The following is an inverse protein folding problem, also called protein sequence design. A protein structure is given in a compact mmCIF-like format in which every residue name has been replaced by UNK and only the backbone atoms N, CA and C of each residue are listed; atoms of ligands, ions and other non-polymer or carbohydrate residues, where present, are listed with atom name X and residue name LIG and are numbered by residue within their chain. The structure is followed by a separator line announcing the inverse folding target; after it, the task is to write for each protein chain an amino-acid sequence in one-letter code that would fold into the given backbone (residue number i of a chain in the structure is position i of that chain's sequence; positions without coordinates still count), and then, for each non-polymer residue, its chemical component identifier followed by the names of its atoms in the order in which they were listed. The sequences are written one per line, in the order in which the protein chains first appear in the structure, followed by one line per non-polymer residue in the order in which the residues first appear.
data_IF_500831082413
#
_entry.id   IF_500831082413
#
_cell.length_a   1.000
_cell.length_b   1.000
_cell.length_c   1.000
_cell.angle_alpha   90.00
_cell.angle_beta   90.00
_cell.angle_gamma   90.00
#
_symmetry.space_group_name_H-M   'P 1'
#
loop_
_entity.id
_entity.type
_entity.pdbx_description
1 polymer ?
#
# COMPACT_ATOMS: atom_id res chain seq x y z
N UNK A 1 3.85 -13.53 -12.43
CA UNK A 1 2.84 -12.54 -11.78
C UNK A 1 4.26 -11.77 -11.15
N UNK A 2 3.44 -10.64 -11.63
CA UNK A 2 4.68 -9.32 -11.31
C UNK A 2 4.10 -9.03 -10.02
N UNK A 3 5.60 -8.80 -8.68
CA UNK A 3 4.93 -8.56 -7.37
C UNK A 3 3.56 -7.34 -7.51
N UNK A 4 2.83 -7.28 -6.42
CA UNK A 4 1.77 -6.54 -6.37
C UNK A 4 2.85 -5.20 -5.89
N UNK A 5 3.81 -5.24 -5.13
CA UNK A 5 4.79 -4.56 -4.50
C UNK A 5 5.57 -3.97 -5.39
N UNK A 6 6.26 -2.65 -4.90
CA UNK A 6 7.40 -2.18 -5.91
C UNK A 6 8.56 -1.43 -4.99
N UNK A 7 9.72 -2.00 -5.16
CA UNK A 7 10.42 -1.97 -4.61
C UNK A 7 11.21 0.17 -4.81
N UNK A 8 10.36 1.15 -3.67
CA UNK A 8 11.07 2.08 -4.07
C UNK A 8 12.03 2.70 -3.04
N UNK A 9 12.51 2.22 -2.30
CA UNK A 9 13.86 2.28 -1.42
C UNK A 9 14.84 0.84 -1.12
N UNK A 10 15.66 0.91 -1.26
CA UNK A 10 16.88 -0.25 -1.20
C UNK A 10 18.22 0.74 -0.55
N UNK A 11 18.40 0.34 0.74
CA UNK A 11 19.37 1.32 1.38
C UNK A 11 20.42 -0.08 1.66
N UNK A 12 21.63 -0.32 1.04
CA UNK A 12 22.78 -1.38 1.95
C UNK A 12 24.05 0.01 2.20
N UNK A 13 24.82 -0.24 3.18
CA UNK A 13 25.95 0.75 3.93
C UNK A 13 27.66 0.03 3.70
N UNK A 14 27.32 -1.45 2.79
CA UNK A 14 28.81 -1.09 1.76
C UNK A 14 29.24 -0.52 1.51
N UNK A 15 30.68 -0.40 1.07
CA UNK A 15 31.08 0.45 0.61
C UNK A 15 32.18 1.84 1.03
N UNK A 16 32.40 2.82 0.41
CA UNK A 16 32.39 3.76 0.77
C UNK A 16 31.76 4.80 1.75
N UNK A 17 32.05 5.45 3.12
CA UNK A 17 31.51 5.83 4.27
C UNK A 17 30.93 7.22 3.87
N UNK A 18 29.76 7.35 4.03
CA UNK A 18 29.28 8.82 3.62
C UNK A 18 28.44 8.43 2.42
N UNK A 19 28.53 7.44 1.60
CA UNK A 19 27.90 7.30 0.36
C UNK A 19 26.64 6.43 0.32
N UNK A 20 25.33 7.02 0.50
CA UNK A 20 24.34 6.21 0.57
C UNK A 20 23.23 5.71 -0.45
N UNK A 21 23.81 4.89 -1.35
CA UNK A 21 22.97 4.63 -2.49
C UNK A 21 21.65 4.14 -2.39
N UNK A 22 20.96 4.09 -3.02
CA UNK A 22 19.65 3.63 -3.27
C UNK A 22 19.80 2.37 -4.69
N UNK A 23 19.42 1.65 -4.12
CA UNK A 23 19.79 0.18 -4.83
C UNK A 23 18.37 -0.12 -5.45
N UNK A 24 16.87 0.42 -5.15
CA UNK A 24 15.81 0.15 -5.85
C UNK A 24 15.96 0.52 -7.52
N UNK A 25 14.82 -0.64 -8.10
CA UNK A 25 15.08 0.03 -9.35
C UNK A 25 14.78 1.26 -10.14
N UNK A 26 14.40 2.28 -9.37
CA UNK A 26 14.29 3.81 -9.85
C UNK A 26 15.50 4.16 -9.25
N UNK A 27 16.08 4.08 -8.46
CA UNK A 27 17.31 4.78 -7.85
C UNK A 27 17.10 6.56 -7.10
N UNK A 28 15.66 6.61 -6.70
CA UNK A 28 15.36 7.87 -6.81
C UNK A 28 15.58 8.35 -5.37
N UNK A 29 15.74 7.38 -4.42
CA UNK A 29 15.85 7.39 -2.61
C UNK A 29 17.21 7.41 -2.13
N UNK A 30 17.97 8.17 -2.81
CA UNK A 30 19.30 8.18 -2.11
C UNK A 30 19.54 8.67 -0.73
N UNK A 31 20.63 8.89 -0.21
CA UNK A 31 20.38 9.12 1.04
C UNK A 31 21.49 10.47 1.76
N UNK A 32 21.28 11.35 2.69
CA UNK A 32 22.61 12.14 3.10
C UNK A 32 22.38 11.46 3.81
N UNK A 33 23.48 11.53 5.15
CA UNK A 33 24.16 11.46 6.38
C UNK A 33 24.00 12.56 7.07
N UNK A 34 23.63 12.88 8.15
CA UNK A 34 23.38 14.24 9.12
C UNK A 34 23.97 13.73 10.46
N UNK A 35 24.52 14.29 10.78
CA UNK A 35 25.23 13.71 12.38
C UNK A 35 26.17 12.42 12.40
N UNK A 36 26.42 11.89 11.16
CA UNK A 36 26.90 10.74 10.96
C UNK A 36 28.50 11.20 10.64
N UNK A 37 29.63 10.59 11.38
CA UNK A 37 31.11 10.86 10.78
C UNK A 37 31.22 9.63 10.22
N UNK A 38 32.40 9.46 9.50
CA UNK A 38 32.83 8.27 8.61
C UNK A 38 33.09 7.02 9.75
N UNK A 39 33.55 7.40 10.67
CA UNK A 39 33.81 6.25 11.74
C UNK A 39 32.45 5.54 12.10
N UNK A 40 31.03 6.06 12.21
CA UNK A 40 29.94 5.51 12.10
C UNK A 40 29.59 4.52 10.91
N UNK A 41 30.44 4.48 9.67
CA UNK A 41 30.16 3.49 8.41
C UNK A 41 31.34 2.34 9.01
N UNK A 42 30.89 0.42 8.87
CA UNK A 42 31.62 -0.31 8.86
C UNK A 42 31.48 -1.27 7.93
N UNK A 43 32.29 -1.53 8.11
CA UNK A 43 32.93 -2.35 6.27
C UNK A 43 31.75 -3.66 6.38
N UNK A 44 31.56 -4.05 7.55
CA UNK A 44 30.64 -5.40 8.20
C UNK A 44 29.21 -5.31 9.03
N UNK A 45 28.25 -5.49 8.37
CA UNK A 45 26.74 -5.47 9.05
C UNK A 45 26.29 -6.96 9.91
N UNK A 46 25.16 -7.52 9.38
CA UNK A 46 24.78 -8.56 9.98
C UNK A 46 25.51 -9.83 9.04
N UNK A 47 26.09 -9.69 7.93
CA UNK A 47 26.78 -10.35 7.36
C UNK A 47 28.30 -9.95 6.98
N UNK A 48 29.55 -10.49 6.51
CA UNK A 48 30.30 -10.10 6.10
C UNK A 48 30.38 -9.12 4.99
N UNK A 49 30.94 -7.92 4.89
CA UNK A 49 30.94 -7.34 3.45
C UNK A 49 30.00 -6.48 3.50
N UNK A 50 29.07 -6.42 3.41
CA UNK A 50 27.76 -6.33 3.78
C UNK A 50 27.13 -4.61 4.11
N UNK A 51 27.89 -4.07 5.02
CA UNK A 51 28.47 -3.00 5.98
C UNK A 51 27.27 -2.67 6.44
N UNK A 52 27.12 -1.36 7.35
CA UNK A 52 26.33 -1.14 8.19
C UNK A 52 26.68 0.38 8.96
N UNK A 53 25.70 0.95 9.45
CA UNK A 53 25.64 2.27 10.15
C UNK A 53 25.80 2.58 11.94
N UNK A 54 25.97 3.18 12.29
CA UNK A 54 26.01 3.17 13.71
C UNK A 54 25.26 4.47 13.93
N UNK A 55 24.12 4.28 14.31
CA UNK A 55 23.25 5.56 14.80
C UNK A 55 23.23 5.51 16.37
N UNK A 56 23.21 7.00 16.46
CA UNK A 56 23.01 7.67 18.27
C UNK A 56 22.36 8.85 18.12
N UNK A 57 21.53 9.74 19.00
CA UNK A 57 20.57 10.35 19.50
C UNK A 57 20.63 11.30 18.40
N UNK A 58 19.82 11.80 17.73
CA UNK A 58 20.42 12.85 16.36
C UNK A 58 20.78 12.59 15.38
N UNK A 59 21.52 11.99 15.26
CA UNK A 59 21.84 10.97 14.10
C UNK A 59 21.03 10.12 13.27
N UNK A 60 20.92 10.74 11.96
CA UNK A 60 20.12 9.82 10.99
C UNK A 60 20.54 10.02 9.61
N UNK A 61 20.08 9.05 8.41
CA UNK A 61 20.13 9.19 6.83
C UNK A 61 18.89 9.51 6.59
N UNK A 62 19.00 11.17 5.74
CA UNK A 62 17.73 11.88 5.44
C UNK A 62 17.62 11.41 3.92
N UNK A 63 16.34 10.74 3.74
CA UNK A 63 16.38 10.71 2.14
C UNK A 63 15.11 11.47 2.12
N UNK A 64 14.79 11.79 0.48
CA UNK A 64 14.04 13.19 0.19
C UNK A 64 13.34 12.10 -1.44
N UNK A 65 11.72 11.86 0.04
CA UNK A 65 10.80 11.60 -0.57
C UNK A 65 9.90 12.02 -1.60
N UNK A 66 10.39 11.83 -2.79
CA UNK A 66 10.25 11.95 -4.57
C UNK A 66 9.53 10.62 -5.25
N UNK A 67 9.93 10.47 -6.48
CA UNK A 67 8.97 9.41 -7.62
C UNK A 67 9.61 8.41 -6.71
N UNK A 68 7.92 7.51 -6.79
CA UNK A 68 7.44 6.31 -5.56
C UNK A 68 7.20 6.81 -4.12
N UNK A 69 6.90 7.59 -3.97
CA UNK A 69 6.68 8.13 -2.13
C UNK A 69 5.00 8.85 -2.64
N UNK A 70 4.93 9.10 -3.94
CA UNK A 70 3.41 9.19 -3.97
C UNK A 70 2.91 8.47 -5.51
N UNK A 71 1.96 8.19 -5.63
CA UNK A 71 0.66 7.38 -4.01
C UNK A 71 1.98 6.34 -3.06
N UNK A 72 1.18 6.22 -1.99
CA UNK A 72 1.78 4.78 -1.37
C UNK A 72 0.49 4.20 -1.33
N UNK A 73 -0.51 5.01 -0.70
CA UNK A 73 -1.76 3.90 -0.48
C UNK A 73 -1.35 2.50 0.13
N UNK A 74 -0.34 1.75 -0.38
CA UNK A 74 -0.21 0.56 1.37
C UNK A 74 1.42 0.62 0.92
N UNK A 75 1.91 0.05 2.14
CA UNK A 75 3.27 0.26 2.18
C UNK A 75 3.85 -0.96 2.90
N UNK A 76 5.11 -1.46 2.64
CA UNK A 76 5.89 -2.56 3.53
C UNK A 76 7.44 -2.13 3.54
N UNK A 77 8.00 -2.79 4.37
CA UNK A 77 9.01 -2.57 4.62
C UNK A 77 9.91 -3.32 5.44
N UNK A 78 10.98 -3.52 5.56
CA UNK A 78 11.84 -4.01 6.44
C UNK A 78 13.35 -3.69 6.83
N UNK A 79 13.85 -3.77 7.89
CA UNK A 79 14.79 -2.96 8.08
C UNK A 79 15.98 -4.64 8.96
N UNK A 80 17.28 -4.66 8.54
CA UNK A 80 17.91 -5.83 9.25
C UNK A 80 19.12 -5.16 10.22
N UNK A 81 18.65 -4.80 11.70
CA UNK A 81 19.36 -4.06 13.07
C UNK A 81 19.84 -4.62 13.60
N UNK A 82 20.91 -4.05 14.42
CA UNK A 82 20.97 -4.22 15.74
C UNK A 82 20.76 -3.44 17.33
N UNK A 83 20.01 -3.55 18.09
CA UNK A 83 20.20 -2.34 19.52
C UNK A 83 21.23 -2.15 19.89
N UNK A 84 21.51 -1.12 20.44
CA UNK A 84 22.35 -1.59 21.38
C UNK A 84 21.44 -1.37 23.44
N UNK A 85 20.45 -0.66 23.43
CA UNK A 85 19.74 -0.48 24.57
C UNK A 85 18.70 -1.33 24.33
N UNK A 86 18.41 -1.73 25.89
CA UNK A 86 17.13 -2.55 26.40
C UNK A 86 15.53 -1.73 26.02
N UNK A 87 16.00 0.25 26.74
CA UNK A 87 14.89 0.96 27.43
C UNK A 87 14.95 1.95 26.42
N UNK A 88 13.71 2.79 25.88
CA UNK A 88 13.57 3.61 25.02
C UNK A 88 12.76 3.66 24.16
N UNK A 89 13.10 4.12 22.93
CA UNK A 89 12.59 4.42 21.73
C UNK A 89 13.64 4.46 20.70
N UNK A 90 13.84 3.08 19.89
CA UNK A 90 14.56 3.44 18.57
C UNK A 90 13.54 3.68 17.11
N UNK A 91 14.15 5.02 16.76
CA UNK A 91 13.42 4.96 15.22
C UNK A 91 13.70 4.42 14.58
N UNK A 92 13.25 3.53 13.51
CA UNK A 92 13.78 2.65 12.66
C UNK A 92 13.68 3.64 11.06
N UNK A 93 12.43 4.19 11.08
CA UNK A 93 12.54 4.85 10.21
C UNK A 93 10.95 6.21 10.12
N UNK A 94 11.20 6.75 9.72
CA UNK A 94 10.36 7.95 10.42
C UNK A 94 9.55 8.50 8.99
N UNK A 95 8.53 8.83 8.35
CA UNK A 95 8.54 8.79 6.76
C UNK A 95 6.83 10.02 6.98
N UNK A 96 6.93 10.57 8.07
CA UNK A 96 5.59 11.66 8.46
C UNK A 96 4.51 10.68 8.07
N UNK A 97 3.98 10.06 7.14
CA UNK A 97 2.96 9.13 6.57
C UNK A 97 3.13 7.79 7.25
N UNK A 98 3.92 7.26 7.83
CA UNK A 98 4.40 6.63 8.50
C UNK A 98 5.32 6.40 9.54
N UNK A 99 5.43 5.64 10.69
CA UNK A 99 6.53 5.94 11.15
C UNK A 99 6.33 4.34 12.60
N UNK A 100 7.72 3.59 11.94
CA UNK A 100 8.44 2.37 12.56
C UNK A 100 9.79 2.21 13.56
N UNK A 101 9.17 1.57 14.70
CA UNK A 101 9.94 1.86 15.94
C UNK A 101 10.12 0.67 16.62
N UNK A 102 10.82 0.80 17.79
CA UNK A 102 11.11 -0.40 18.36
C UNK A 102 10.50 0.90 19.97
N UNK A 103 10.11 -0.19 20.96
CA UNK A 103 9.92 1.00 21.99
C UNK A 103 9.75 -0.12 23.08
N UNK A 104 11.24 -0.29 24.18
CA UNK A 104 11.31 -0.87 25.26
C UNK A 104 11.27 -2.37 24.79
N UNK A 105 11.64 -2.76 23.71
CA UNK A 105 11.90 -4.20 23.01
C UNK A 105 10.54 -4.75 22.35
N UNK A 106 9.68 -3.75 22.41
CA UNK A 106 7.86 -4.39 21.39
C UNK A 106 8.43 -3.21 20.18
N UNK A 107 7.72 -4.15 18.85
CA UNK A 107 7.63 -2.70 17.94
C UNK A 107 6.38 -1.90 17.56
N UNK A 108 6.58 -1.42 17.25
CA UNK A 108 5.41 -0.45 16.86
C UNK A 108 5.41 0.08 15.75
N UNK A 109 4.27 0.17 14.92
CA UNK A 109 4.04 0.37 13.33
C UNK A 109 2.98 1.63 13.89
N UNK A 110 3.12 3.11 12.81
CA UNK A 110 2.31 4.29 13.20
C UNK A 110 1.97 4.03 11.31
N UNK A 111 0.46 4.78 11.10
CA UNK A 111 0.39 5.07 9.74
C UNK A 111 -0.19 6.19 9.63
N UNK A 112 -0.24 7.10 9.32
CA UNK A 112 -1.36 8.37 8.57
C UNK A 112 -2.44 7.64 7.57
N UNK A 113 -3.57 7.80 7.54
CA UNK A 113 -4.14 7.44 6.11
C UNK A 113 -5.09 8.52 5.82
N UNK A 114 -5.70 8.72 4.73
CA UNK A 114 -6.55 9.32 3.78
C UNK A 114 -7.68 8.97 3.72
N UNK A 115 -8.92 9.49 4.36
CA UNK A 115 -9.10 11.02 4.61
C UNK A 115 -8.48 11.56 5.63
N UNK A 116 -7.92 10.90 6.81
CA UNK A 116 -8.42 11.36 8.21
C UNK A 116 -8.27 10.28 8.97
N UNK A 117 -7.36 9.38 9.25
CA UNK A 117 -7.28 7.99 10.10
C UNK A 117 -5.79 7.88 10.55
N UNK A 118 -5.95 7.33 11.04
CA UNK A 118 -4.24 6.59 11.69
C UNK A 118 -4.73 4.82 11.94
N UNK A 119 -3.97 4.68 11.96
CA UNK A 119 -3.76 3.14 12.49
C UNK A 119 -2.66 2.72 13.28
N UNK A 120 -2.16 2.62 14.63
CA UNK A 120 -1.01 2.45 15.48
C UNK A 120 -1.35 0.60 15.05
N UNK A 121 0.16 0.17 15.30
CA UNK A 121 0.01 -1.18 15.48
C UNK A 121 1.18 -1.66 16.27
N UNK A 122 0.93 -2.14 17.12
CA UNK A 122 2.27 -2.82 18.17
C UNK A 122 2.11 -4.39 18.56
N UNK A 123 3.30 -4.98 19.06
CA UNK A 123 3.19 -6.09 19.65
C UNK A 123 2.95 -6.32 20.57
N UNK A 124 2.62 -5.11 21.66
CA UNK A 124 1.99 -5.54 22.84
C UNK A 124 0.63 -5.78 22.76
N UNK A 125 -0.30 -4.74 21.97
CA UNK A 125 -1.39 -4.84 22.16
C UNK A 125 -2.16 -4.99 20.84
N UNK A 126 -1.39 -6.35 19.79
CA UNK A 126 -1.73 -6.75 18.64
C UNK A 126 -0.99 -8.10 18.35
N UNK A 127 -0.50 -8.74 19.47
CA UNK A 127 0.31 -9.72 19.25
C UNK A 127 -0.35 -10.85 18.57
N UNK A 128 0.06 -11.67 17.85
CA UNK A 128 0.07 -12.91 17.36
C UNK A 128 0.62 -14.09 17.99
N UNK A 129 0.02 -14.48 19.13
CA UNK A 129 0.25 -15.81 19.75
C UNK A 129 1.17 -14.85 21.03
N UNK A 130 2.67 -16.18 21.40
CA UNK A 130 2.82 -15.71 22.47
C UNK A 130 3.94 -13.81 22.38
N UNK A 131 4.12 -13.23 23.14
CA UNK A 131 4.61 -12.56 23.14
C UNK A 131 6.08 -12.53 22.86
N UNK A 132 6.36 -11.69 21.73
CA UNK A 132 7.82 -11.39 21.28
C UNK A 132 8.56 -10.12 21.93
N UNK A 133 10.13 -10.47 22.16
CA UNK A 133 10.62 -9.54 22.81
C UNK A 133 11.57 -9.05 21.87
N UNK A 134 11.93 -8.10 21.32
CA UNK A 134 13.39 -7.99 19.88
C UNK A 134 14.70 -7.58 20.64
N UNK A 135 15.62 -8.80 20.78
CA UNK A 135 16.57 -8.56 21.17
C UNK A 135 17.72 -7.99 20.88
N UNK A 136 18.83 -7.20 21.87
CA UNK A 136 19.71 -6.33 22.13
C UNK A 136 21.05 -7.36 21.70
N UNK A 137 21.63 -6.11 20.84
CA UNK A 137 23.10 -7.23 21.15
C UNK A 137 23.27 -7.67 20.22
N UNK A 138 22.08 -8.36 18.96
CA UNK A 138 21.95 -9.23 17.64
C UNK A 138 21.38 -8.71 16.80
N UNK A 139 21.48 -9.40 15.58
CA UNK A 139 21.04 -8.94 14.40
C UNK A 139 20.21 -9.32 14.00
N UNK A 140 19.22 -8.49 13.41
CA UNK A 140 17.61 -9.60 13.29
C UNK A 140 17.47 -8.58 12.70
N UNK A 141 15.71 -9.01 11.81
CA UNK A 141 15.61 -8.81 10.58
C UNK A 141 13.73 -8.25 11.21
N UNK A 142 13.12 -7.07 11.30
CA UNK A 142 12.43 -6.57 11.68
C UNK A 142 11.31 -5.60 10.49
N UNK A 143 9.79 -6.00 10.57
CA UNK A 143 9.56 -5.25 9.28
C UNK A 143 8.09 -4.84 10.00
N UNK A 144 7.19 -3.96 8.37
CA UNK A 144 5.79 -3.83 8.54
C UNK A 144 5.22 -4.02 7.44
N UNK A 145 3.87 -4.35 7.50
CA UNK A 145 3.04 -3.98 6.22
C UNK A 145 2.13 -3.01 6.20
N UNK A 146 1.24 -2.62 5.87
CA UNK A 146 -0.30 -1.86 5.61
C UNK A 146 -0.55 -2.12 3.70
N UNK A 147 -1.43 -3.51 3.95
CA UNK A 147 -2.60 -3.36 2.83
C UNK A 147 -2.88 -1.88 1.84
N UNK A 148 -3.22 -1.30 3.00
CA UNK A 148 -4.37 -0.41 2.37
C UNK A 148 -5.58 -0.38 1.76
N UNK A 149 -6.03 -1.75 2.54
CA UNK A 149 -7.43 -1.75 2.45
C UNK A 149 -7.91 -2.39 4.07
N UNK A 150 -7.60 -3.29 4.52
CA UNK A 150 -7.65 -3.98 5.46
C UNK A 150 -6.92 -4.64 6.70
N UNK A 151 -5.36 -4.90 6.05
CA UNK A 151 -4.41 -5.64 6.62
C UNK A 151 -2.96 -4.90 7.26
N UNK A 152 -2.80 -4.74 8.57
CA UNK A 152 -1.74 -4.09 9.19
C UNK A 152 -0.74 -4.79 9.83
N UNK A 153 0.39 -5.48 9.49
CA UNK A 153 1.21 -6.06 10.32
C UNK A 153 2.57 -5.98 10.56
N UNK A 154 3.24 -6.41 12.10
CA UNK A 154 4.56 -6.60 12.44
C UNK A 154 4.75 -7.95 11.89
N UNK A 155 6.53 -7.98 11.86
CA UNK A 155 6.91 -9.04 11.36
C UNK A 155 8.55 -9.38 12.19
N UNK A 156 8.92 -9.94 12.63
CA UNK A 156 10.24 -10.12 13.32
C UNK A 156 10.84 -11.66 12.53
N UNK A 157 11.95 -11.38 11.84
CA UNK A 157 12.93 -12.57 11.05
C UNK A 157 11.60 -13.59 10.46
N UNK A 158 10.87 -12.67 9.32
CA UNK A 158 10.47 -12.80 8.10
C UNK A 158 8.85 -13.40 8.57
N UNK A 159 8.72 -13.63 9.83
CA UNK A 159 7.25 -14.06 10.82
C UNK A 159 6.43 -13.13 11.11
N UNK A 160 5.41 -12.88 10.52
CA UNK A 160 4.41 -12.22 11.28
C UNK A 160 4.07 -12.23 12.90
N UNK A 161 4.23 -11.33 13.58
CA UNK A 161 4.37 -11.40 14.85
C UNK A 161 2.92 -10.31 15.66
N UNK A 162 2.14 -9.56 15.04
CA UNK A 162 1.41 -8.82 15.23
C UNK A 162 0.64 -8.49 13.99
N UNK A 163 -0.90 -8.21 14.48
CA UNK A 163 -1.46 -8.00 13.17
C UNK A 163 -2.80 -7.35 13.43
N UNK A 164 -3.34 -6.46 13.00
CA UNK A 164 -5.08 -5.76 12.76
C UNK A 164 -5.01 -6.25 11.71
N UNK A 165 -6.77 -6.68 11.74
CA UNK A 165 -7.84 -7.42 10.56
C UNK A 165 -9.08 -6.10 11.15
N UNK A 166 -9.16 -5.31 10.27
CA UNK A 166 -10.49 -4.18 10.11
C UNK A 166 -10.11 -3.23 8.73
N UNK A 167 -11.36 -2.19 8.76
CA UNK A 167 -11.23 -1.55 7.72
C UNK A 167 -9.89 -0.33 7.94
N UNK A 168 -8.99 -0.70 6.78
CA UNK A 168 -7.87 0.41 6.99
C UNK A 168 -8.09 1.45 5.51
N UNK A 169 -7.95 2.32 5.85
CA UNK A 169 -7.99 3.52 4.83
C UNK A 169 -6.19 3.28 4.11
N UNK A 170 -5.95 3.79 2.92
CA UNK A 170 -4.51 3.97 2.08
C UNK A 170 -4.01 4.91 2.81
N UNK A 171 -2.65 4.82 3.11
CA UNK A 171 -1.68 5.36 3.66
C UNK A 171 -0.90 6.78 2.47
N UNK A 172 -1.26 7.74 3.33
CA UNK A 172 -0.87 9.11 2.96
C UNK A 172 0.11 8.76 1.98
N UNK A 173 0.52 9.86 1.18
CA UNK A 173 2.15 10.11 0.10
C UNK A 173 2.77 10.65 1.19
N UNK A 174 4.31 10.47 1.23
CA UNK A 174 5.22 11.91 1.85
C UNK A 174 6.29 12.37 0.80
N UNK A 175 6.81 13.20 1.37
CA UNK A 175 8.06 14.17 1.09
C UNK A 175 8.94 13.91 1.77
N UNK A 176 9.25 13.50 2.94
CA UNK A 176 10.42 13.33 3.28
C UNK A 176 10.62 11.93 4.40
N UNK A 177 11.25 11.26 4.06
CA UNK A 177 11.95 10.02 5.26
C UNK A 177 13.24 10.46 6.09
N UNK A 178 13.59 9.57 7.08
CA UNK A 178 14.65 9.59 8.06
C UNK A 178 14.70 8.28 8.15
N UNK A 179 16.36 7.58 7.97
CA UNK A 179 16.20 6.17 8.71
C UNK A 179 17.27 6.40 10.21
N UNK A 180 16.92 5.87 11.11
CA UNK A 180 17.14 6.29 12.63
C UNK A 180 17.13 7.26 13.22
N UNK A 181 16.34 8.23 12.77
CA UNK A 181 15.59 9.19 13.48
C UNK A 181 14.51 10.22 13.06
N UNK A 182 14.06 10.64 13.49
CA UNK A 182 12.87 11.68 12.85
C UNK A 182 13.00 12.51 11.54
N UNK A 183 12.24 12.55 11.20
CA UNK A 183 11.83 13.61 9.87
C UNK A 183 11.97 14.88 10.36
N UNK A 184 11.19 15.35 11.24
CA UNK A 184 11.61 16.66 11.82
C UNK A 184 11.85 16.16 13.55
N UNK A 185 13.30 17.25 14.31
CA UNK A 185 13.05 17.28 15.16
C UNK A 185 12.17 16.94 16.42
N UNK A 186 11.84 15.25 17.44
CA UNK A 186 10.68 15.55 17.70
C UNK A 186 11.07 16.22 19.30
N UNK A 187 10.03 15.91 20.38
CA UNK A 187 9.62 16.31 21.75
C UNK A 187 11.13 16.03 22.34
N UNK A 188 11.79 16.38 23.41
CA UNK A 188 13.03 16.48 24.18
C UNK A 188 12.95 14.46 24.95
N UNK A 189 11.68 13.98 25.46
CA UNK A 189 10.94 12.75 25.51
C UNK A 189 11.35 11.39 24.78
N UNK A 190 11.68 12.15 23.27
CA UNK A 190 11.77 10.88 22.32
C UNK A 190 13.52 10.96 22.05
N UNK A 191 14.14 9.87 21.48
CA UNK A 191 15.25 9.94 20.99
C UNK A 191 15.19 9.06 19.92
N UNK A 192 16.12 9.09 18.95
CA UNK A 192 16.16 8.28 17.44
C UNK A 192 17.15 7.39 18.43
N UNK A 193 17.16 5.90 17.17
CA UNK A 193 17.50 5.21 17.54
C UNK A 193 19.20 5.00 17.94
N UNK A 194 19.47 4.00 18.87
CA UNK A 194 21.01 3.59 19.21
C UNK A 194 21.16 1.92 19.09
N UNK A 195 22.22 2.27 17.63
CA UNK A 195 22.68 0.71 17.40
C UNK A 195 22.99 0.97 16.27
N UNK A 196 22.28 -0.15 15.29
CA UNK A 196 23.19 -0.41 14.22
C UNK A 196 22.33 -0.31 12.88
N UNK A 197 22.47 -0.48 12.32
CA UNK A 197 21.33 -0.88 10.39
C UNK A 197 22.47 -1.06 9.42
N UNK A 198 22.09 -2.40 8.73
CA UNK A 198 22.73 -3.15 7.95
C UNK A 198 22.02 -2.36 6.70
N UNK A 199 20.73 -2.89 6.31
CA UNK A 199 19.80 -2.82 5.07
C UNK A 199 18.43 -2.69 5.77
N UNK A 200 18.33 -1.46 4.84
CA UNK A 200 16.43 -1.06 4.75
C UNK A 200 15.82 -0.99 3.64
N UNK A 201 14.87 -1.84 2.84
CA UNK A 201 14.07 -1.76 2.07
C UNK A 201 12.48 -0.99 2.18
N UNK A 202 11.97 -0.56 1.65
CA UNK A 202 10.64 -0.16 1.37
C UNK A 202 9.70 -0.41 0.25
N UNK A 203 8.98 -0.81 -0.31
CA UNK A 203 7.78 -1.34 -1.02
C UNK A 203 6.35 -0.50 -0.57
N UNK A 204 6.22 0.24 -1.90
CA UNK A 204 4.48 0.78 -1.96
C UNK A 204 3.92 -0.28 -2.87
N UNK A 205 2.44 -0.18 -2.41
CA UNK A 205 1.99 -0.75 -3.01
C UNK A 205 1.62 -0.57 -5.14
N UNK A 206 2.18 -0.88 -5.87
CA UNK A 206 2.19 -0.69 -7.40
C UNK A 206 1.18 -0.16 -7.78
N UNK A 207 0.86 1.37 -7.59
CA UNK A 207 -0.26 1.79 -8.44
C UNK A 207 -0.64 1.68 -9.46
N UNK A 208 -0.16 0.71 -10.59
CA UNK A 208 -0.06 0.60 -12.08
C UNK A 208 -0.82 -0.59 -12.24
N UNK A 209 -0.76 -1.31 -11.25
CA UNK A 209 -1.08 -2.95 -10.59
C UNK A 209 -2.18 -3.43 -11.45
N UNK A 210 -3.51 -2.48 -10.88
CA UNK A 210 -4.86 -2.21 -11.64
C UNK A 210 -4.48 -2.29 -13.25
N UNK A 211 -4.49 -1.29 -13.62
CA UNK A 211 -4.16 -0.84 -15.04
C UNK A 211 -3.64 -1.81 -15.72
N UNK A 212 -2.29 -2.22 -15.13
CA UNK A 212 -1.36 -3.41 -16.22
C UNK A 212 -1.95 -4.31 -16.34
N UNK A 213 -2.84 -4.98 -15.29
CA UNK A 213 -3.60 -5.93 -15.00
C UNK A 213 -4.99 -6.34 -16.02
N UNK A 214 -5.34 -5.18 -16.21
CA UNK A 214 -6.14 -4.79 -17.26
C UNK A 214 -6.16 -5.02 -18.37
N UNK A 215 -4.98 -4.38 -19.04
CA UNK A 215 -4.23 -4.12 -20.19
C UNK A 215 -3.81 -5.48 -20.69
N UNK A 216 -3.57 -6.29 -19.33
CA UNK A 216 -3.13 -7.92 -19.88
C UNK A 216 -3.70 -8.73 -20.51
N UNK A 217 -5.38 -8.64 -20.18
CA UNK A 217 -5.96 -9.38 -21.29
C UNK A 217 -5.94 -9.42 -22.72
N UNK A 218 -5.98 -10.88 -23.30
CA UNK A 218 -5.74 -10.61 -24.43
C UNK A 218 -7.13 -10.43 -25.23
N UNK A 219 -6.47 -9.69 -26.16
CA UNK A 219 -7.84 -9.02 -27.05
C UNK A 219 -7.20 -8.84 -28.41
N UNK A 220 -7.81 -8.81 -29.29
CA UNK A 220 -8.10 -8.77 -30.89
C UNK A 220 -7.53 -7.31 -30.72
N UNK A 221 -6.81 -6.90 -31.94
CA UNK A 221 -6.18 -5.64 -32.11
C UNK A 221 -7.36 -4.75 -32.87
N UNK A 222 -8.84 -5.21 -33.17
CA UNK A 222 -9.85 -4.33 -33.31
C UNK A 222 -10.41 -3.63 -32.45
N UNK A 223 -10.59 -4.65 -30.68
CA UNK A 223 -10.96 -4.67 -29.88
C UNK A 223 -10.20 -3.65 -28.88
N UNK A 224 -8.85 -4.04 -28.89
CA UNK A 224 -8.02 -3.18 -28.59
C UNK A 224 -7.88 -2.06 -28.98
N UNK A 225 -7.86 -1.66 -29.85
CA UNK A 225 -8.04 -0.22 -30.61
C UNK A 225 -9.33 0.74 -30.47
N UNK A 226 -10.43 0.40 -30.11
CA UNK A 226 -11.30 0.47 -29.85
C UNK A 226 -11.72 0.83 -28.27
N UNK A 227 -11.06 0.16 -27.29
CA UNK A 227 -10.62 0.35 -26.28
C UNK A 227 -9.57 2.01 -25.93
N UNK A 228 -9.00 1.85 -26.30
CA UNK A 228 -8.00 2.60 -26.49
C UNK A 228 -9.00 4.45 -27.05
N UNK A 229 -10.03 4.17 -28.13
CA UNK A 229 -10.36 5.02 -28.33
C UNK A 229 -11.31 5.92 -27.10
N UNK A 230 -11.81 4.84 -26.92
CA UNK A 230 -12.76 5.00 -25.85
C UNK A 230 -12.24 5.58 -24.74
N UNK A 231 -11.02 5.11 -24.34
CA UNK A 231 -10.31 6.03 -23.14
C UNK A 231 -10.19 7.33 -23.90
N UNK A 232 -10.04 7.49 -24.42
CA UNK A 232 -9.70 9.27 -25.36
C UNK A 232 -11.11 9.74 -25.07
N UNK A 233 -11.83 9.40 -25.53
CA UNK A 233 -13.55 9.38 -25.05
C UNK A 233 -14.05 9.81 -23.41
N UNK A 234 -13.59 8.83 -22.78
CA UNK A 234 -13.35 9.24 -21.66
C UNK A 234 -12.48 10.49 -20.84
N UNK A 235 -11.63 10.68 -21.45
CA UNK A 235 -10.76 11.54 -20.86
C UNK A 235 -11.31 13.05 -21.07
N UNK A 236 -11.58 13.39 -22.60
CA UNK A 236 -12.47 14.04 -23.00
C UNK A 236 -13.92 14.45 -22.23
N UNK A 237 -14.54 13.16 -22.30
CA UNK A 237 -15.62 14.14 -21.03
C UNK A 237 -15.46 14.59 -19.60
N UNK A 238 -14.49 13.22 -19.41
CA UNK A 238 -13.76 14.40 -18.01
C UNK A 238 -13.29 15.94 -17.63
N UNK A 239 -12.51 16.19 -19.31
CA UNK A 239 -11.78 17.48 -19.17
C UNK A 239 -13.56 18.56 -19.68
N UNK A 240 -14.78 17.90 -20.42
CA UNK A 240 -15.75 18.88 -20.52
C UNK A 240 -15.95 19.13 -19.07
N UNK A 241 -16.13 18.19 -18.28
CA UNK A 241 -16.82 18.14 -16.56
C UNK A 241 -15.89 19.05 -15.70
N UNK A 242 -14.76 18.98 -16.36
CA UNK A 242 -14.01 19.85 -15.29
C UNK A 242 -14.04 21.23 -15.69
N UNK A 243 -13.95 21.49 -17.29
CA UNK A 243 -14.47 23.32 -17.81
C UNK A 243 -15.98 23.55 -17.16
N UNK A 244 -17.38 22.91 -17.04
CA UNK A 244 -18.08 22.95 -16.71
C UNK A 244 -18.30 23.21 -15.35
N UNK A 245 -17.75 22.48 -14.22
CA UNK A 245 -17.53 22.57 -12.84
C UNK A 245 -16.47 21.69 -12.53
N UNK A 246 -15.62 22.77 -11.73
CA UNK A 246 -14.14 21.93 -11.57
C UNK A 246 -13.98 21.45 -10.23
N UNK A 247 -14.46 20.78 -9.49
CA UNK A 247 -14.59 20.13 -8.16
C UNK A 247 -15.51 18.97 -8.93
N UNK A 248 -16.14 18.35 -10.20
CA UNK A 248 -16.71 17.25 -9.94
C UNK A 248 -15.85 16.25 -10.60
N UNK A 249 -14.84 16.24 -10.88
CA UNK A 249 -13.77 15.44 -11.08
C UNK A 249 -13.45 14.55 -9.67
N UNK A 250 -12.87 15.67 -8.94
CA UNK A 250 -12.53 15.35 -7.37
C UNK A 250 -13.43 14.62 -6.47
N UNK A 251 -14.60 15.04 -6.39
CA UNK A 251 -15.79 14.48 -6.09
C UNK A 251 -15.98 13.04 -6.73
N UNK A 252 -15.88 12.56 -7.95
CA UNK A 252 -16.52 11.87 -8.41
C UNK A 252 -15.19 10.75 -7.84
N UNK A 253 -14.19 10.99 -7.69
CA UNK A 253 -12.77 9.96 -7.27
C UNK A 253 -13.38 9.79 -6.05
N UNK A 254 -13.40 10.73 -4.87
CA UNK A 254 -13.78 10.26 -3.39
C UNK A 254 -15.12 9.59 -3.59
N UNK A 255 -15.64 9.93 -4.43
CA UNK A 255 -17.20 9.24 -4.29
C UNK A 255 -17.20 7.63 -4.85
N UNK A 256 -16.16 7.09 -6.01
CA UNK A 256 -15.94 5.81 -6.39
C UNK A 256 -15.09 5.25 -5.43
N UNK A 257 -14.08 6.03 -5.07
CA UNK A 257 -13.26 5.60 -3.72
C UNK A 257 -14.06 4.98 -2.08
N UNK A 258 -14.95 5.72 -1.84
CA UNK A 258 -15.24 5.62 -1.12
C UNK A 258 -16.78 4.32 -1.36
N UNK A 259 -17.63 4.23 -2.39
CA UNK A 259 -17.74 2.84 -2.69
C UNK A 259 -17.28 1.47 -2.86
N UNK A 260 -16.32 2.02 -3.97
CA UNK A 260 -15.32 0.34 -3.51
C UNK A 260 -15.01 0.02 -2.04
N UNK A 261 -14.04 0.96 -1.65
CA UNK A 261 -13.74 0.75 0.10
C UNK A 261 -14.90 0.00 1.07
N UNK A 262 -16.14 0.55 1.06
CA UNK A 262 -16.93 0.47 2.32
C UNK A 262 -17.75 -0.91 2.07
N UNK A 263 -17.62 -1.21 0.56
CA UNK A 263 -17.86 -2.78 0.21
C UNK A 263 -17.22 -3.98 0.40
N UNK A 264 -15.67 -3.20 -0.23
CA UNK A 264 -14.59 -4.24 -0.14
C UNK A 264 -14.06 -4.63 1.52
N UNK A 265 -14.12 -3.43 2.22
CA UNK A 265 -13.54 -3.57 3.39
C UNK A 265 -14.30 -4.31 4.32
N UNK A 266 -15.66 -4.10 4.92
CA UNK A 266 -17.01 -4.80 5.42
C UNK A 266 -16.14 -6.55 4.80
N UNK A 267 -16.88 -6.82 3.56
CA UNK A 267 -16.20 -8.20 3.27
C UNK A 267 -15.30 -8.69 3.95
N UNK A 268 -13.98 -7.87 3.69
CA UNK A 268 -12.66 -8.59 4.57
C UNK A 268 -12.45 -9.05 5.65
N UNK A 269 -13.16 -7.66 6.29
CA UNK A 269 -13.29 -7.65 7.89
C UNK A 269 -13.76 -8.39 8.91
N UNK A 270 -15.10 -9.13 8.06
CA UNK A 270 -16.05 -9.34 8.86
C UNK A 270 -15.79 -10.98 9.81
N UNK A 271 -15.46 -12.00 8.78
CA UNK A 271 -14.58 -13.04 8.99
C UNK A 271 -13.28 -13.37 8.78
N UNK A 272 -13.07 -14.58 8.90
CA UNK A 272 -11.45 -15.45 8.15
C UNK A 272 -12.47 -15.87 7.34
N UNK A 273 -13.04 -16.55 7.20
CA UNK A 273 -14.62 -17.32 6.20
C UNK A 273 -14.26 -16.16 4.81
N UNK A 274 -14.97 -14.90 5.35
CA UNK A 274 -15.18 -14.10 4.40
C UNK A 274 -13.96 -13.42 3.88
N UNK A 275 -13.33 -13.15 4.56
CA UNK A 275 -11.57 -13.19 3.64
C UNK A 275 -11.60 -13.65 3.08
N UNK A 276 -11.51 -15.56 2.99
CA UNK A 276 -10.89 -16.46 1.90
C UNK A 276 -11.65 -16.45 0.99
N UNK A 277 -12.90 -16.22 1.13
CA UNK A 277 -13.75 -16.16 -0.41
C UNK A 277 -13.60 -15.08 -0.92
N UNK A 278 -13.58 -13.95 -0.06
CA UNK A 278 -13.21 -12.83 -1.26
C UNK A 278 -11.97 -12.72 -1.98
N UNK A 279 -10.59 -13.25 -1.04
CA UNK A 279 -9.86 -13.14 -2.21
C UNK A 279 -9.43 -14.32 -2.80
N UNK A 280 -10.01 -15.62 -2.71
CA UNK A 280 -10.46 -16.77 -3.87
C UNK A 280 -11.07 -16.15 -5.11
N UNK A 281 -12.20 -15.78 -4.82
CA UNK A 281 -12.58 -14.98 -5.86
C UNK A 281 -11.95 -13.90 -6.99
N UNK A 282 -11.49 -13.18 -6.04
CA UNK A 282 -10.71 -12.36 -6.75
C UNK A 282 -9.54 -12.76 -7.11
N UNK A 283 -9.45 -13.94 -7.39
CA UNK A 283 -8.07 -14.84 -7.88
C UNK A 283 -8.31 -15.19 -8.80
N UNK A 284 -9.71 -15.77 -8.56
CA UNK A 284 -10.85 -16.40 -9.89
C UNK A 284 -10.70 -15.12 -11.08
N UNK A 285 -11.34 -14.17 -10.37
CA UNK A 285 -12.07 -13.54 -11.49
C UNK A 285 -10.53 -13.08 -12.29
N UNK A 286 -9.35 -12.45 -11.90
CA UNK A 286 -7.85 -12.13 -12.47
C UNK A 286 -7.42 -13.33 -13.72
N UNK A 287 -7.59 -14.76 -12.91
CA UNK A 287 -7.41 -15.63 -13.53
C UNK A 287 -8.11 -15.64 -14.82
N UNK A 288 -9.77 -15.49 -14.67
CA UNK A 288 -10.32 -15.53 -15.82
C UNK A 288 -10.00 -13.90 -16.93
N UNK A 289 -9.59 -12.98 -16.45
CA UNK A 289 -9.36 -11.81 -16.91
C UNK A 289 -7.93 -12.36 -17.45
N UNK A 290 -7.10 -12.56 -17.24
CA UNK A 290 -5.60 -12.81 -18.01
C UNK A 290 -5.63 -13.30 -19.18
N UNK A 291 -6.67 -14.81 -19.08
CA UNK A 291 -6.94 -15.65 -19.80
C UNK A 291 -7.96 -15.35 -20.82
N UNK A 292 -8.74 -13.61 -20.91
CA UNK A 292 -9.27 -13.39 -21.88
C UNK A 292 -10.45 -14.25 -21.46
N UNK A 293 -11.33 -15.31 -20.57
CA UNK A 293 -12.62 -15.67 -20.35
C UNK A 293 -13.49 -14.80 -20.23
N UNK A 294 -13.96 -14.40 -20.57
CA UNK A 294 -15.38 -13.45 -19.67
C UNK A 294 -16.24 -13.82 -19.58
N UNK A 295 -16.43 -14.99 -20.18
CA UNK A 295 -17.65 -15.49 -20.16
C UNK A 295 -17.77 -16.37 -18.87
N UNK A 296 -17.04 -17.22 -18.36
CA UNK A 296 -16.56 -17.85 -16.46
C UNK A 296 -16.23 -16.51 -15.95
N UNK A 297 -16.27 -15.47 -15.75
CA UNK A 297 -16.04 -14.58 -15.35
C UNK A 297 -17.88 -13.86 -14.57
N UNK A 298 -18.66 -14.14 -15.18
CA UNK A 298 -19.95 -13.66 -14.69
C UNK A 298 -20.20 -14.80 -13.50
N UNK A 299 -20.42 -16.00 -13.57
CA UNK A 299 -20.26 -16.79 -12.27
C UNK A 299 -19.61 -16.06 -11.23
N UNK A 300 -18.44 -16.23 -11.50
CA UNK A 300 -17.41 -15.98 -10.31
C UNK A 300 -17.89 -14.80 -9.40
N UNK A 301 -18.63 -13.39 -10.26
CA UNK A 301 -19.53 -12.16 -9.87
C UNK A 301 -20.58 -12.63 -9.34
N UNK A 302 -21.34 -13.24 -10.02
CA UNK A 302 -22.65 -14.01 -9.37
C UNK A 302 -22.79 -14.94 -8.22
N UNK A 303 -21.93 -15.20 -7.96
CA UNK A 303 -21.35 -16.58 -6.86
C UNK A 303 -21.11 -15.62 -5.63
N UNK A 304 -19.81 -14.94 -5.82
CA UNK A 304 -19.89 -13.02 -4.95
C UNK A 304 -20.37 -12.92 -4.11
N UNK A 305 -21.82 -12.48 -5.14
CA UNK A 305 -22.80 -11.54 -4.28
C UNK A 305 -24.13 -12.07 -3.95
N UNK A 306 -24.36 -13.38 -4.55
CA UNK A 306 -25.04 -14.45 -3.78
C UNK A 306 -24.48 -14.69 -2.13
N UNK A 307 -23.08 -15.19 -2.34
CA UNK A 307 -22.48 -15.38 -0.95
C UNK A 307 -22.43 -14.25 -0.02
N UNK A 308 -22.06 -12.75 -0.10
CA UNK A 308 -22.01 -11.61 0.43
C UNK A 308 -23.58 -11.83 0.58
N UNK A 309 -24.51 -11.40 0.20
CA UNK A 309 -26.13 -11.31 0.46
C UNK A 309 -26.38 -12.48 1.45
N UNK A 310 -25.89 -13.77 1.38
CA UNK A 310 -25.92 -14.88 2.59
C UNK A 310 -25.45 -14.34 3.98
N UNK A 311 -24.23 -13.67 3.83
CA UNK A 311 -23.53 -12.80 4.99
C UNK A 311 -24.48 -11.78 5.31
N UNK A 312 -25.34 -11.33 4.88
CA UNK A 312 -26.16 -9.94 5.51
C UNK A 312 -25.39 -8.70 4.72
N UNK A 313 -24.63 -9.21 3.78
CA UNK A 313 -23.84 -7.74 3.21
C UNK A 313 -24.87 -7.59 1.86
N UNK A 314 -25.77 -6.44 1.69
CA UNK A 314 -26.53 -6.51 0.57
C UNK A 314 -25.68 -4.98 -0.58
N UNK A 315 -25.01 -5.04 -1.30
CA UNK A 315 -24.76 -4.11 -2.52
C UNK A 315 -25.52 -2.93 -2.37
N UNK A 316 -26.70 -3.91 -2.84
CA UNK A 316 -27.55 -2.59 -3.45
C UNK A 316 -27.81 -1.52 -2.34
N UNK A 317 -28.04 -1.67 -0.88
CA UNK A 317 -27.89 -0.84 0.26
C UNK A 317 -27.24 -0.33 1.02
N UNK A 318 -25.38 -0.35 0.39
CA UNK A 318 -23.97 0.23 0.24
C UNK A 318 -24.70 1.72 0.57
N UNK A 319 -24.62 2.72 1.14
CA UNK A 319 -25.29 3.59 0.76
C UNK A 319 -23.97 4.83 0.06
N UNK A 320 -22.22 4.69 0.41
CA UNK A 320 -21.42 5.11 -0.51
C UNK A 320 -22.07 4.98 -2.08
N UNK A 321 -22.50 3.40 -2.30
CA UNK A 321 -22.55 3.03 -3.77
C UNK A 321 -24.32 4.45 -4.26
N UNK A 322 -24.96 4.23 -3.41
CA UNK A 322 -26.07 4.64 -3.47
C UNK A 322 -25.66 6.48 -3.46
N UNK A 323 -24.71 7.14 -2.81
CA UNK A 323 -24.45 8.50 -3.41
C UNK A 323 -23.76 8.61 -4.20
N UNK A 324 -22.31 7.46 -4.97
CA UNK A 324 -22.33 7.57 -6.11
C UNK A 324 -23.01 7.86 -7.43
N UNK A 325 -23.89 6.43 -7.23
CA UNK A 325 -24.89 6.82 -8.03
C UNK A 325 -25.64 8.01 -8.19
N UNK A 326 -26.24 8.52 -7.41
CA UNK A 326 -27.42 9.51 -6.99
C UNK A 326 -26.46 11.09 -7.36
N UNK A 327 -25.14 10.98 -7.36
CA UNK A 327 -24.52 12.55 -7.33
C UNK A 327 -24.37 12.92 -8.97
N UNK A 328 -25.06 14.37 -8.81
CA UNK A 328 -24.94 15.10 -10.16
C UNK A 328 -23.55 15.38 -11.21
N UNK A 329 -22.62 14.93 -10.48
CA UNK A 329 -21.29 15.03 -11.21
C UNK A 329 -21.58 13.92 -11.98
N UNK A 330 -21.41 12.98 -11.32
CA UNK A 330 -21.67 11.33 -11.90
C UNK A 330 -22.49 11.10 -12.88
N UNK A 331 -24.00 11.67 -12.63
CA UNK A 331 -24.85 11.36 -13.96
C UNK A 331 -24.65 12.50 -15.17
N UNK A 332 -24.01 13.27 -14.94
CA UNK A 332 -23.54 14.20 -15.88
C UNK A 332 -21.78 13.32 -16.49
N UNK A 333 -21.32 12.97 -15.91
CA UNK A 333 -20.24 12.15 -16.16
C UNK A 333 -20.54 11.08 -17.16
N UNK A 334 -21.61 10.48 -17.00
CA UNK A 334 -22.13 8.93 -17.24
C UNK A 334 -23.34 9.63 -18.75
N UNK A 335 -23.99 10.89 -18.75
CA UNK A 335 -24.29 11.79 -20.04
C UNK A 335 -23.13 12.51 -21.17
N UNK A 336 -22.09 12.47 -20.92
CA UNK A 336 -21.14 12.65 -21.59
C UNK A 336 -20.37 11.72 -22.49
N UNK A 337 -20.05 10.64 -21.32
CA UNK A 337 -19.05 9.19 -21.60
C UNK A 337 -19.54 8.62 -23.27
N UNK A 338 -19.66 8.27 -24.29
CA UNK A 338 -20.38 7.61 -25.21
C UNK A 338 -20.59 6.03 -24.42
N UNK A 339 -21.62 5.21 -24.77
CA UNK A 339 -21.99 3.97 -24.80
C UNK A 339 -20.72 3.02 -25.20
N UNK A 340 -20.21 2.00 -24.47
CA UNK A 340 -19.03 1.21 -24.49
C UNK A 340 -19.25 0.06 -25.46
N UNK A 341 -19.24 0.09 -26.51
CA UNK A 341 -20.12 -0.82 -27.68
C UNK A 341 -18.73 -1.59 -28.62
N UNK A 342 -17.42 -1.42 -28.35
CA UNK A 342 -16.31 -1.83 -28.20
C UNK A 342 -15.87 -3.69 -28.56
N UNK A 343 -16.11 -3.80 -26.90
CA UNK A 343 -16.54 -5.19 -26.70
C UNK A 343 -17.61 -6.12 -25.90
N UNK A 344 -18.05 -6.48 -27.14
CA UNK A 344 -19.71 -7.23 -26.56
C UNK A 344 -19.90 -7.99 -25.80
N UNK A 345 -18.60 -8.90 -25.38
CA UNK A 345 -18.17 -9.51 -24.13
C UNK A 345 -18.14 -9.15 -22.94
N UNK A 346 -17.39 -7.98 -23.18
CA UNK A 346 -17.68 -7.34 -21.52
C UNK A 346 -18.76 -6.36 -21.56
N UNK A 347 -19.51 -5.71 -22.35
CA UNK A 347 -20.67 -5.34 -22.07
C UNK A 347 -21.36 -6.57 -21.91
N UNK A 348 -21.58 -7.33 -22.42
CA UNK A 348 -22.76 -8.67 -21.63
C UNK A 348 -22.12 -8.82 -20.55
N UNK A 349 -20.77 -8.93 -20.04
CA UNK A 349 -20.61 -9.74 -18.46
C UNK A 349 -20.85 -8.06 -17.56
N UNK A 350 -21.14 -7.08 -17.95
CA UNK A 350 -21.47 -6.08 -17.19
C UNK A 350 -23.21 -5.37 -17.00
N UNK A 351 -23.77 -6.21 -18.46
CA UNK A 351 -25.14 -6.28 -18.64
C UNK A 351 -26.12 -7.13 -17.68
N UNK A 352 -24.99 -8.42 -17.64
CA UNK A 352 -25.53 -9.26 -16.82
C UNK A 352 -25.83 -10.84 -18.03
N UNK A 353 -25.38 -10.69 -18.91
CA UNK A 353 -25.93 -11.61 -20.27
C UNK A 353 -27.18 -12.06 -20.40
N UNK A 354 -28.21 -11.47 -20.40
CA UNK A 354 -29.69 -12.82 -20.80
C UNK A 354 -30.25 -13.09 -19.40
N UNK A 355 -29.84 -12.08 -18.35
CA UNK A 355 -30.74 -12.50 -17.08
C UNK A 355 -30.18 -12.56 -15.73
N UNK A 356 -29.19 -11.25 -15.72
CA UNK A 356 -28.53 -11.44 -14.11
C UNK A 356 -28.20 -10.06 -13.92
N UNK A 357 -29.01 -9.24 -13.52
CA UNK A 357 -28.66 -8.17 -12.69
C UNK A 357 -30.51 -7.98 -11.56
#
# INVERSE_FOLDING_TARGET
MVDSWELILHHTYAGTPGVIFDHSPRRGSHGTAVNLADADFHTDGATHGSGAVSFHPGAKVAVPAKDGWSPLSGVRGEVTCRFDTTSGIDVLIDAKSFYFYRRSGALGCWFDESPHQYTDITTDLNAIGAPVSIPVGQWVQVGFMHDGVSTAELSFDGIPVARIIRPLRPVKPTDAVAIGDFVTAPAPSTSGMSGRIDDVRVWRLDPDRIARAFIDRPMDPATAECWAEWFDQLAAAFDTLRQTNPDCPDRIAGLVDEAVHSGLADALTRTAQSRSTWLQSAADYQQHWAAGNLASIAPVIAGLTTWLQSEGVDLKQNSALQDLLNDPCWKQLLSLVPPMTCDPAFTDLLSGGTGAW
#
